data_IF_078431521600
#
_entry.id   IF_078431521600
#
_cell.length_a   1.000
_cell.length_b   1.000
_cell.length_c   1.000
_cell.angle_alpha   90.00
_cell.angle_beta   90.00
_cell.angle_gamma   90.00
#
_symmetry.space_group_name_H-M   'P 1'
#
loop_
_entity.id
_entity.type
_entity.pdbx_description
1 polymer ?
#
# COMPACT_ATOMS: atom_id res chain seq x y z
N UNK A 1 29.33 3.79 26.09
CA UNK A 1 28.77 2.72 25.77
C UNK A 1 28.03 3.22 24.30
N UNK A 2 28.85 2.27 23.47
CA UNK A 2 27.90 2.50 21.72
C UNK A 2 27.01 1.93 22.17
N UNK A 3 26.03 3.46 20.94
CA UNK A 3 24.81 3.39 20.54
C UNK A 3 24.31 2.07 20.01
N UNK A 4 23.43 0.96 20.21
CA UNK A 4 23.00 -0.15 19.28
C UNK A 4 22.86 0.34 18.00
N UNK A 5 22.81 -0.28 16.92
CA UNK A 5 22.53 -0.43 15.43
C UNK A 5 21.47 -0.85 15.55
N UNK A 6 20.33 -0.23 14.30
CA UNK A 6 19.63 -0.68 13.54
C UNK A 6 20.28 -1.88 12.45
N UNK A 7 19.24 -3.17 12.66
CA UNK A 7 19.45 -4.59 11.96
C UNK A 7 18.63 -4.58 10.63
N UNK A 8 17.34 -4.39 11.12
CA UNK A 8 16.02 -4.20 10.35
C UNK A 8 15.14 -3.36 10.94
N UNK A 9 13.96 -3.20 9.93
CA UNK A 9 12.72 -3.06 10.07
C UNK A 9 11.75 -3.23 9.31
N UNK A 10 10.64 -3.18 9.73
CA UNK A 10 9.12 -3.72 8.52
C UNK A 10 8.03 -2.36 9.06
N UNK A 11 7.20 -2.24 7.84
CA UNK A 11 6.08 -1.15 8.14
C UNK A 11 4.94 -1.76 6.86
N UNK A 12 3.69 -1.32 7.79
CA UNK A 12 2.54 -1.82 7.29
C UNK A 12 1.33 -0.53 7.57
N UNK A 13 0.41 -0.93 6.88
CA UNK A 13 -0.89 -0.33 7.14
C UNK A 13 -2.40 -1.20 6.45
N UNK A 14 -2.78 -0.65 7.37
CA UNK A 14 -4.27 -0.70 7.30
C UNK A 14 -5.47 -0.28 7.00
N UNK A 15 -6.58 -0.40 6.55
CA UNK A 15 -7.59 -0.17 6.38
C UNK A 15 -9.16 -0.22 6.34
N UNK A 16 -10.27 -0.02 7.23
CA UNK A 16 -11.69 -1.14 7.79
C UNK A 16 -12.33 0.13 6.92
N UNK A 17 -12.67 -0.51 5.34
CA UNK A 17 -13.72 0.40 4.57
C UNK A 17 -12.26 0.87 3.88
N UNK A 18 -12.15 1.18 2.22
CA UNK A 18 -11.48 2.33 1.26
C UNK A 18 -12.67 3.61 0.46
N UNK A 19 -12.64 5.13 1.32
CA UNK A 19 -11.66 5.45 2.60
C UNK A 19 -12.71 5.06 4.21
N UNK A 20 -11.97 4.92 4.74
CA UNK A 20 -12.51 4.06 6.22
C UNK A 20 -11.60 4.88 7.13
N UNK A 21 -11.74 4.19 8.42
CA UNK A 21 -10.79 3.86 9.43
C UNK A 21 -9.52 3.46 9.15
N UNK A 22 -8.41 4.05 9.45
CA UNK A 22 -6.89 3.44 9.36
C UNK A 22 -6.17 2.82 10.02
N UNK A 23 -5.11 2.17 10.38
CA UNK A 23 -4.15 2.31 11.18
C UNK A 23 -2.18 1.84 10.20
N UNK A 24 -1.48 2.60 10.91
CA UNK A 24 -0.18 2.00 10.50
C UNK A 24 0.67 1.69 11.68
N UNK A 25 1.80 0.79 11.00
CA UNK A 25 2.64 0.43 12.19
C UNK A 25 3.79 0.13 11.55
N UNK A 26 5.22 0.45 12.51
CA UNK A 26 6.22 -0.12 12.17
C UNK A 26 6.80 -0.98 12.91
N UNK A 27 7.99 -1.93 12.81
CA UNK A 27 8.91 -2.98 13.91
C UNK A 27 10.50 -1.99 13.47
N UNK A 28 11.61 -2.15 14.80
CA UNK A 28 12.43 -1.84 14.15
C UNK A 28 13.64 -3.21 15.17
N UNK A 29 14.73 -3.53 14.75
CA UNK A 29 15.08 -4.77 15.48
C UNK A 29 17.13 -3.96 15.74
N UNK A 30 17.26 -3.68 16.62
CA UNK A 30 18.47 -3.54 17.40
C UNK A 30 19.66 -4.71 17.71
N UNK A 31 20.74 -4.34 17.50
CA UNK A 31 21.73 -5.46 17.82
C UNK A 31 22.05 -5.60 18.83
N UNK A 32 21.69 -4.74 19.98
CA UNK A 32 21.60 -5.24 21.44
C UNK A 32 20.78 -6.39 21.89
N UNK A 33 19.48 -6.77 20.59
CA UNK A 33 18.36 -7.55 20.66
C UNK A 33 17.08 -6.24 21.31
N UNK A 34 16.80 -5.70 21.31
CA UNK A 34 16.03 -4.75 21.60
C UNK A 34 15.00 -4.54 20.46
N UNK A 35 13.90 -4.41 20.41
CA UNK A 35 12.85 -5.25 19.60
C UNK A 35 11.77 -3.39 19.77
N UNK A 36 11.97 -2.18 18.83
CA UNK A 36 11.04 -1.05 19.19
C UNK A 36 9.91 -1.25 17.95
N UNK A 37 8.59 -1.13 18.68
CA UNK A 37 7.25 -0.80 17.80
C UNK A 37 6.75 0.26 17.79
N UNK A 38 6.27 0.83 16.86
CA UNK A 38 5.46 1.73 16.98
C UNK A 38 3.92 1.79 15.99
N UNK A 39 3.26 3.17 16.13
CA UNK A 39 1.85 2.73 15.68
C UNK A 39 0.97 4.06 15.78
N UNK A 40 -0.09 4.41 14.67
CA UNK A 40 -0.60 5.24 15.01
C UNK A 40 -1.84 4.80 13.97
N UNK A 41 -3.39 5.76 14.20
CA UNK A 41 -4.78 5.71 13.88
C UNK A 41 -5.04 6.60 12.53
N UNK A 42 -5.84 6.94 11.71
CA UNK A 42 -6.83 7.76 10.90
C UNK A 42 -8.11 7.30 11.01
N UNK A 43 -9.12 8.52 11.69
CA UNK A 43 -10.20 7.93 11.38
C UNK A 43 -10.95 7.54 10.02
N UNK A 44 -10.08 8.53 8.99
CA UNK A 44 -10.75 8.85 7.82
C UNK A 44 -9.72 8.51 6.87
N UNK A 45 -8.89 7.16 6.23
CA UNK A 45 -7.79 7.27 5.04
C UNK A 45 -8.32 6.48 3.89
N UNK A 46 -7.28 5.91 3.41
CA UNK A 46 -7.17 4.67 2.79
C UNK A 46 -5.94 3.47 3.18
N UNK A 47 -5.59 2.55 2.35
CA UNK A 47 -4.88 1.49 2.57
C UNK A 47 -3.56 2.07 2.04
N UNK A 48 -3.74 2.38 1.20
CA UNK A 48 -2.38 3.36 0.65
C UNK A 48 -1.79 4.41 1.74
N UNK A 49 -2.38 5.17 1.96
CA UNK A 49 -1.77 6.51 2.83
C UNK A 49 -1.39 5.97 4.31
N UNK A 50 -1.90 4.81 4.83
CA UNK A 50 -1.44 3.84 5.95
C UNK A 50 -0.39 3.80 5.54
N UNK A 51 -0.30 2.91 4.35
CA UNK A 51 1.03 2.18 4.37
C UNK A 51 2.48 2.89 3.99
N UNK A 52 1.65 4.15 3.21
CA UNK A 52 2.78 5.63 3.11
C UNK A 52 3.09 6.28 4.72
N UNK A 53 1.96 6.39 5.40
CA UNK A 53 2.30 6.94 6.62
C UNK A 53 3.23 6.04 7.64
N UNK A 54 2.96 4.37 7.47
CA UNK A 54 3.44 3.81 8.53
C UNK A 54 5.51 3.68 7.84
N UNK A 55 5.53 4.32 6.71
CA UNK A 55 7.12 4.31 6.03
C UNK A 55 7.25 5.58 6.30
N UNK A 56 6.81 6.86 6.17
CA UNK A 56 6.76 7.96 6.62
C UNK A 56 7.50 8.09 8.31
N UNK A 57 7.17 7.62 9.17
CA UNK A 57 7.15 7.43 10.49
C UNK A 57 8.24 6.48 10.57
N UNK A 58 8.31 5.37 10.11
CA UNK A 58 9.65 4.81 10.06
C UNK A 58 10.88 5.50 10.03
N UNK A 59 10.84 6.08 8.44
CA UNK A 59 11.92 6.88 8.26
C UNK A 59 12.48 7.69 8.74
N UNK A 60 11.53 8.57 9.31
CA UNK A 60 11.86 9.61 10.83
C UNK A 60 12.52 8.80 11.72
N UNK A 61 11.90 7.88 12.02
CA UNK A 61 12.51 7.12 13.44
C UNK A 61 14.00 6.76 13.27
N UNK A 62 14.30 6.03 12.10
CA UNK A 62 15.47 5.77 11.42
C UNK A 62 16.25 6.87 12.04
N UNK A 63 15.84 7.71 11.30
CA UNK A 63 17.13 9.11 11.33
C UNK A 63 17.83 9.67 12.34
N UNK A 64 16.84 8.88 13.45
CA UNK A 64 17.65 9.45 14.93
C UNK A 64 18.63 7.89 15.34
N UNK A 65 19.01 7.08 14.63
CA UNK A 65 19.95 6.23 15.01
C UNK A 65 21.26 5.62 13.82
N UNK A 66 21.75 5.46 14.17
CA UNK A 66 22.78 4.12 13.36
C UNK A 66 22.22 3.25 12.95
N UNK A 67 23.10 2.72 11.87
CA UNK A 67 22.70 1.50 11.18
C UNK A 67 23.60 0.80 10.36
N UNK A 68 23.20 -0.28 11.03
CA UNK A 68 24.57 -1.61 10.39
C UNK A 68 24.29 -1.56 8.65
N UNK A 69 25.49 -2.32 8.66
CA UNK A 69 25.73 -2.39 7.11
C UNK A 69 24.86 -3.35 6.52
N UNK A 70 24.34 -2.97 5.13
CA UNK A 70 22.87 -3.75 5.00
C UNK A 70 21.28 -3.58 5.31
N UNK A 71 21.26 -2.41 6.65
CA UNK A 71 20.10 -2.30 7.29
C UNK A 71 19.00 -1.96 5.70
N UNK A 72 17.80 -2.69 6.26
CA UNK A 72 16.56 -3.18 5.05
C UNK A 72 15.41 -2.82 5.48
N UNK A 73 14.51 -1.87 5.03
CA UNK A 73 12.97 -1.83 5.30
C UNK A 73 12.24 -2.91 5.10
N UNK A 74 11.33 -3.51 5.54
CA UNK A 74 10.34 -4.75 4.52
C UNK A 74 9.22 -4.64 4.72
N UNK A 75 8.12 -4.36 3.58
CA UNK A 75 7.32 -4.02 3.58
C UNK A 75 6.59 -4.64 2.42
N UNK A 76 5.15 -5.06 2.32
CA UNK A 76 4.12 -5.81 0.94
C UNK A 76 3.91 -4.75 0.36
N UNK A 77 3.84 -3.46 0.82
CA UNK A 77 3.47 -2.11 0.15
C UNK A 77 3.87 -2.28 -1.26
N UNK A 78 3.11 -3.01 -2.66
CA UNK A 78 3.76 -2.58 -4.13
C UNK A 78 3.36 -1.04 -4.43
N UNK A 79 2.74 -0.24 -3.74
CA UNK A 79 2.81 1.00 -3.84
C UNK A 79 3.77 1.63 -3.39
N UNK A 80 4.55 1.48 -2.25
CA UNK A 80 5.85 2.44 -1.88
C UNK A 80 6.84 2.26 -2.66
N UNK A 81 7.00 0.59 -3.20
CA UNK A 81 7.96 0.10 -3.69
C UNK A 81 8.12 0.52 -5.32
N UNK A 82 7.02 0.44 -5.79
CA UNK A 82 6.78 0.61 -7.60
C UNK A 82 7.28 2.33 -7.52
N UNK A 83 6.65 3.68 -6.08
CA UNK A 83 6.58 5.06 -6.23
C UNK A 83 7.93 5.33 -6.09
N UNK A 84 8.87 4.50 -5.02
CA UNK A 84 10.22 5.07 -5.15
C UNK A 84 11.72 4.10 -6.15
N UNK A 85 11.07 3.23 -6.84
CA UNK A 85 11.69 2.70 -8.15
C UNK A 85 11.49 3.38 -9.20
N UNK A 86 10.10 3.35 -9.47
CA UNK A 86 9.96 3.64 -10.57
C UNK A 86 9.01 5.22 -11.60
N UNK A 87 8.51 6.10 -10.14
CA UNK A 87 7.54 6.81 -10.51
C UNK A 87 8.02 7.90 -9.91
N UNK A 88 8.53 8.18 -9.08
CA UNK A 88 9.00 9.73 -8.18
C UNK A 88 9.67 10.55 -8.58
N UNK A 89 10.92 9.73 -9.56
CA UNK A 89 11.67 10.78 -10.60
C UNK A 89 10.72 11.32 -11.91
N UNK A 90 10.24 10.58 -12.48
CA UNK A 90 9.09 11.73 -13.47
C UNK A 90 8.32 12.09 -12.80
N UNK A 91 7.73 12.18 -11.59
CA UNK A 91 6.40 13.14 -11.26
C UNK A 91 7.29 14.22 -10.41
N UNK A 92 8.61 14.14 -10.06
CA UNK A 92 9.39 15.18 -9.53
C UNK A 92 9.63 16.23 -11.09
N UNK A 93 10.14 15.37 -12.12
CA UNK A 93 10.45 16.23 -13.12
C UNK A 93 9.30 16.95 -14.30
N UNK A 94 7.59 16.32 -14.12
CA UNK A 94 6.87 16.62 -14.02
C UNK A 94 6.34 18.28 -13.12
N UNK A 95 6.83 18.60 -12.47
CA UNK A 95 6.04 18.92 -11.24
C UNK A 95 4.90 18.28 -10.42
N UNK A 96 5.29 17.37 -9.98
CA UNK A 96 4.21 16.72 -9.80
C UNK A 96 3.08 15.69 -10.31
N UNK A 97 2.61 16.17 -11.44
CA UNK A 97 2.11 15.47 -12.95
C UNK A 97 2.09 13.74 -13.12
N UNK A 98 1.52 13.17 -13.73
CA UNK A 98 1.04 11.65 -14.01
C UNK A 98 1.34 12.28 -15.78
N UNK A 99 1.72 11.47 -16.44
CA UNK A 99 2.10 11.55 -17.63
C UNK A 99 0.53 11.73 -18.49
N UNK A 100 -0.89 11.64 -18.00
CA UNK A 100 -1.70 12.22 -18.31
C UNK A 100 -2.27 13.60 -18.50
N UNK A 101 -1.35 14.41 -16.98
CA UNK A 101 -1.16 15.54 -17.09
C UNK A 101 -2.16 15.99 -15.19
N UNK A 102 -2.91 14.69 -15.18
CA UNK A 102 -3.77 15.13 -13.20
C UNK A 102 -2.29 14.90 -12.38
N UNK A 103 -2.68 15.81 -11.35
CA UNK A 103 -2.04 15.38 -9.99
C UNK A 103 -1.77 13.63 -10.00
N UNK A 104 -0.42 13.88 -9.22
CA UNK A 104 -0.07 12.89 -8.78
C UNK A 104 -1.18 12.60 -7.48
N UNK A 105 -1.38 11.30 -7.44
CA UNK A 105 -2.36 10.96 -5.71
C UNK A 105 -1.28 10.85 -4.65
N UNK A 106 -1.82 10.77 -3.56
CA UNK A 106 -1.53 11.28 -2.20
C UNK A 106 0.42 12.13 -2.18
N UNK A 107 0.20 13.03 -3.34
CA UNK A 107 1.24 13.93 -3.39
C UNK A 107 1.90 14.47 -2.09
N UNK A 108 1.23 14.70 -0.66
CA UNK A 108 1.57 15.50 0.03
C UNK A 108 2.17 14.39 1.09
N UNK A 109 1.92 12.63 1.10
CA UNK A 109 2.82 11.86 1.80
C UNK A 109 4.25 11.45 0.52
N UNK A 110 3.96 11.48 -0.66
CA UNK A 110 4.78 11.31 -1.67
C UNK A 110 5.99 12.27 -1.19
N UNK A 111 5.98 13.74 -1.53
CA UNK A 111 6.96 14.89 -0.82
C UNK A 111 7.10 14.48 0.36
N UNK A 112 6.37 14.21 1.33
CA UNK A 112 7.50 13.88 3.05
C UNK A 112 8.05 12.92 2.76
N UNK A 113 7.85 11.85 1.91
CA UNK A 113 8.27 11.13 2.04
C UNK A 113 10.07 10.81 1.02
N UNK A 114 9.96 11.90 -0.13
CA UNK A 114 11.32 12.00 -0.36
C UNK A 114 12.10 12.53 0.15
N UNK A 115 11.55 13.70 0.83
CA UNK A 115 11.94 14.53 2.22
C UNK A 115 12.90 13.73 3.05
N UNK A 116 12.08 12.93 3.58
CA UNK A 116 12.47 11.56 4.06
C UNK A 116 13.45 10.50 3.92
N UNK A 117 13.55 10.48 2.99
CA UNK A 117 14.64 9.32 2.38
C UNK A 117 16.01 9.14 2.73
N UNK A 118 16.51 8.10 3.58
CA UNK A 118 18.10 7.94 4.26
C UNK A 118 19.10 7.44 2.72
N UNK A 119 19.88 7.81 2.75
CA UNK A 119 20.57 7.19 1.70
C UNK A 119 21.31 5.78 1.90
N UNK A 120 20.92 5.15 0.54
CA UNK A 120 21.63 3.61 0.93
C UNK A 120 20.44 2.84 2.03
N UNK A 121 19.49 3.59 2.50
CA UNK A 121 18.11 2.65 2.91
C UNK A 121 17.02 2.07 1.43
N UNK A 122 16.87 0.62 1.42
CA UNK A 122 16.43 0.45 0.40
C UNK A 122 15.26 -0.31 1.37
N UNK A 123 14.03 -0.46 0.29
CA UNK A 123 12.85 -1.44 0.55
C UNK A 123 12.60 -2.65 -0.34
N UNK A 124 12.74 -3.58 0.74
CA UNK A 124 12.35 -4.64 0.19
C UNK A 124 11.15 -5.41 0.52
N UNK A 125 10.90 -5.59 -0.62
CA UNK A 125 8.87 -6.23 -0.92
C UNK A 125 8.78 -7.91 -0.36
N UNK A 126 8.19 -7.33 0.66
CA UNK A 126 7.73 -8.86 1.33
C UNK A 126 6.85 -9.35 0.90
N UNK A 127 6.17 -10.72 0.63
CA UNK A 127 4.99 -11.43 0.29
C UNK A 127 3.75 -11.05 1.21
N UNK A 128 2.37 -10.15 1.25
CA UNK A 128 1.78 -10.05 2.37
C UNK A 128 1.03 -11.82 2.90
N UNK A 129 1.00 -11.74 4.01
CA UNK A 129 0.37 -12.81 4.88
C UNK A 129 1.08 -14.25 4.09
N UNK A 130 2.54 -14.26 4.31
CA UNK A 130 3.47 -14.69 3.91
C UNK A 130 4.20 -15.91 4.80
N UNK A 131 4.17 -15.78 6.47
CA UNK A 131 4.63 -16.11 7.36
C UNK A 131 6.00 -15.28 7.72
N UNK A 132 6.26 -14.21 7.57
CA UNK A 132 7.01 -12.95 7.87
C UNK A 132 6.97 -12.41 9.40
N UNK A 133 7.26 -13.38 10.05
CA UNK A 133 6.98 -12.51 11.09
C UNK A 133 7.10 -11.13 11.68
N UNK A 134 7.38 -10.06 11.08
CA UNK A 134 8.31 -8.74 11.36
C UNK A 134 6.88 -8.32 10.28
N UNK A 135 6.43 -8.76 9.46
CA UNK A 135 5.25 -7.94 8.40
C UNK A 135 3.87 -8.44 8.92
N UNK A 136 3.80 -9.99 9.32
CA UNK A 136 2.56 -9.93 10.29
C UNK A 136 2.40 -9.42 11.31
N UNK A 137 3.57 -8.96 12.24
CA UNK A 137 3.21 -8.44 13.55
C UNK A 137 3.07 -6.78 13.27
N UNK A 138 3.47 -6.00 12.09
CA UNK A 138 3.38 -4.59 11.71
C UNK A 138 1.80 -4.10 11.45
N UNK A 139 1.15 -5.78 10.63
CA UNK A 139 0.09 -5.86 10.18
C UNK A 139 -1.35 -6.03 11.63
N UNK A 140 -1.28 -6.57 12.03
CA UNK A 140 -1.47 -6.95 13.58
C UNK A 140 -1.65 -5.50 13.87
N UNK A 141 -0.60 -4.91 14.47
CA UNK A 141 -0.39 -3.97 15.12
C UNK A 141 -1.52 -2.77 14.13
N UNK A 142 -1.46 -2.63 13.20
CA UNK A 142 -2.07 -1.24 12.25
C UNK A 142 -3.68 -1.81 12.22
N UNK A 143 -4.09 -3.01 12.22
CA UNK A 143 -5.34 -3.76 12.42
C UNK A 143 -5.95 -3.50 13.17
N UNK A 144 -5.12 -3.62 14.61
CA UNK A 144 -5.32 -3.05 16.01
C UNK A 144 -5.76 -1.78 16.04
N UNK A 145 -5.12 -0.51 15.19
CA UNK A 145 -4.94 0.78 15.35
C UNK A 145 -6.17 1.36 14.50
N UNK A 146 -6.39 0.32 13.17
CA UNK A 146 -7.67 0.53 12.26
C UNK A 146 -8.61 0.50 13.33
N UNK A 147 -9.08 -0.20 14.07
CA UNK A 147 -10.51 -0.62 14.66
C UNK A 147 -10.71 0.04 16.51
N UNK A 148 -9.58 0.86 16.29
CA UNK A 148 -9.86 1.97 17.78
C UNK A 148 -9.51 0.71 18.78
N UNK A 149 -8.73 0.02 18.43
CA UNK A 149 -7.94 -0.71 19.72
C UNK A 149 -6.49 -0.06 19.93
N UNK A 150 -6.28 -1.16 21.06
CA UNK A 150 -4.69 -0.32 21.58
C UNK A 150 -3.75 -1.61 21.42
N UNK A 151 -2.91 -1.64 20.31
CA UNK A 151 -2.35 -3.10 20.61
C UNK A 151 -1.25 -2.43 21.41
N UNK A 152 -0.76 -4.27 22.41
CA UNK A 152 0.88 -3.60 23.27
C UNK A 152 1.47 -3.67 22.55
N UNK A 153 2.60 -2.61 22.61
CA UNK A 153 3.97 -2.81 21.68
C UNK A 153 5.02 -2.86 22.85
N UNK A 154 6.19 -3.48 22.11
CA UNK A 154 7.16 -3.93 22.84
C UNK A 154 8.32 -2.84 23.95
N UNK A 155 8.34 -1.72 23.03
CA UNK A 155 8.49 -0.60 23.42
C UNK A 155 7.92 0.61 23.15
N UNK A 156 7.12 1.16 23.63
CA UNK A 156 6.22 2.24 24.16
C UNK A 156 6.47 3.49 23.36
N UNK A 157 6.74 3.48 21.71
CA UNK A 157 7.16 4.79 21.25
C UNK A 157 5.46 4.77 20.67
N UNK A 158 4.65 5.53 21.32
CA UNK A 158 3.23 6.04 20.58
C UNK A 158 3.96 7.30 19.87
N UNK A 159 4.07 7.16 18.70
CA UNK A 159 3.77 8.75 17.73
C UNK A 159 3.11 9.77 18.74
N UNK A 160 3.27 11.11 18.46
CA UNK A 160 1.84 12.02 19.16
C UNK A 160 0.33 11.79 18.09
N UNK A 161 -0.69 11.86 18.82
CA UNK A 161 -1.63 11.64 18.79
C UNK A 161 -1.73 12.38 17.14
N UNK A 162 -1.93 11.82 16.24
CA UNK A 162 -1.76 13.20 15.04
C UNK A 162 -2.75 13.42 14.70
N UNK A 163 -2.99 14.63 15.23
CA UNK A 163 -4.34 15.49 14.88
C UNK A 163 -4.22 15.32 13.26
N UNK A 164 -4.70 15.68 12.79
CA UNK A 164 -5.09 15.34 11.16
C UNK A 164 -3.96 16.84 10.44
N UNK A 165 -3.16 16.95 9.70
CA UNK A 165 -2.58 18.42 9.47
C UNK A 165 -3.86 19.24 8.81
N UNK A 166 -3.93 20.44 9.88
CA UNK A 166 -5.18 21.12 9.88
C UNK A 166 -4.54 21.76 8.90
N UNK A 167 -5.73 22.04 7.49
CA UNK A 167 -5.50 23.31 6.81
C UNK A 167 -4.23 24.01 6.29
N UNK A 168 -4.01 23.16 5.17
CA UNK A 168 -3.52 24.19 3.14
C UNK A 168 -3.83 22.88 2.46
N UNK A 169 -4.95 23.72 1.75
CA UNK A 169 -4.97 23.28 0.49
C UNK A 169 -6.15 21.95 0.81
N UNK A 170 -7.57 22.20 -0.49
CA UNK A 170 -8.55 21.24 -0.55
C UNK A 170 -8.13 19.84 -1.03
N UNK A 171 -7.90 19.10 0.11
CA UNK A 171 -8.64 17.53 -0.45
C UNK A 171 -8.06 17.15 -1.74
N UNK A 172 -6.81 16.48 -2.58
CA UNK A 172 -6.76 16.22 -3.56
C UNK A 172 -7.41 14.72 -3.13
N UNK A 173 -8.69 14.37 -2.97
CA UNK A 173 -9.19 13.27 -3.19
C UNK A 173 -9.15 13.11 -4.44
N UNK A 174 -8.41 12.24 -5.39
CA UNK A 174 -8.74 11.30 -6.43
C UNK A 174 -10.15 11.71 -6.43
N UNK A 175 -10.88 12.03 -7.50
CA UNK A 175 -12.88 12.04 -7.32
C UNK A 175 -12.92 10.59 -7.15
N UNK A 176 -14.25 10.18 -6.56
CA UNK A 176 -14.69 9.17 -5.43
C UNK A 176 -14.61 8.20 -7.01
N UNK A 177 -14.77 8.67 -8.25
CA UNK A 177 -14.76 7.88 -9.42
C UNK A 177 -13.39 7.34 -9.81
N UNK A 178 -12.53 7.93 -9.59
CA UNK A 178 -10.72 7.63 -9.59
C UNK A 178 -10.49 6.54 -8.67
N UNK A 179 -10.56 6.69 -7.83
CA UNK A 179 -10.23 6.04 -6.47
C UNK A 179 -10.95 4.85 -6.48
N UNK A 180 -12.33 4.78 -6.77
CA UNK A 180 -12.79 3.42 -6.81
C UNK A 180 -12.45 2.29 -8.12
N UNK A 181 -11.51 3.50 -9.52
CA UNK A 181 -11.65 2.96 -10.44
C UNK A 181 -9.84 1.94 -9.81
N UNK A 182 -9.04 2.87 -8.98
CA UNK A 182 -7.98 1.97 -9.24
C UNK A 182 -7.93 1.13 -8.04
N UNK A 183 -8.86 1.38 -6.58
CA UNK A 183 -8.90 -0.01 -5.58
C UNK A 183 -9.49 -1.10 -6.80
N UNK A 184 -10.21 -0.89 -8.13
CA UNK A 184 -11.14 -2.24 -8.84
C UNK A 184 -9.67 -2.65 -9.78
N UNK A 185 -9.00 -1.85 -10.30
CA UNK A 185 -7.66 -2.09 -11.28
C UNK A 185 -6.54 -3.31 -9.86
N UNK A 186 -6.52 -2.56 -8.73
CA UNK A 186 -5.56 -3.52 -8.18
C UNK A 186 -5.95 -4.88 -7.32
N UNK A 187 -8.03 -4.47 -7.21
CA UNK A 187 -8.67 -6.08 -7.25
C UNK A 187 -8.10 -7.09 -8.68
N UNK A 188 -8.22 -6.31 -10.12
CA UNK A 188 -8.00 -7.12 -10.89
C UNK A 188 -7.00 -8.12 -11.33
N UNK A 189 -6.05 -7.26 -10.72
CA UNK A 189 -4.42 -7.43 -10.48
C UNK A 189 -4.29 -8.66 -9.52
N UNK A 190 -5.28 -8.79 -8.57
CA UNK A 190 -4.91 -9.85 -7.10
C UNK A 190 -5.55 -10.88 -8.22
N UNK A 191 -6.57 -10.89 -8.39
CA UNK A 191 -7.57 -12.00 -8.51
C UNK A 191 -7.05 -12.33 -9.65
N UNK A 192 -6.09 -12.27 -10.71
CA UNK A 192 -5.45 -12.54 -11.68
C UNK A 192 -3.89 -13.33 -11.63
N UNK A 193 -3.99 -12.79 -10.58
CA UNK A 193 -2.32 -13.42 -10.03
C UNK A 193 -2.83 -14.38 -9.37
N UNK A 194 -4.12 -14.67 -8.51
CA UNK A 194 -4.37 -15.72 -7.75
C UNK A 194 -5.25 -16.96 -7.63
N UNK A 195 -5.28 -16.91 -9.36
CA UNK A 195 -6.68 -17.52 -9.68
C UNK A 195 -7.78 -17.50 -9.34
N UNK A 196 -8.17 -16.74 -8.85
CA UNK A 196 -9.76 -16.43 -8.22
C UNK A 196 -10.91 -16.45 -8.96
N UNK A 197 -12.34 -17.38 -9.21
CA UNK A 197 -12.98 -17.32 -9.95
C UNK A 197 -13.79 -16.22 -8.91
N UNK A 198 -14.62 -15.14 -9.91
CA UNK A 198 -15.59 -14.55 -9.94
C UNK A 198 -16.66 -14.38 -10.04
N UNK A 199 -17.75 -14.25 -8.99
CA UNK A 199 -19.40 -14.68 -9.51
C UNK A 199 -19.69 -13.86 -10.70
N UNK A 200 -20.68 -13.52 -11.00
CA UNK A 200 -21.34 -13.00 -11.88
C UNK A 200 -21.24 -11.47 -11.34
N UNK A 201 -21.69 -10.79 -10.34
CA UNK A 201 -22.19 -9.83 -9.55
C UNK A 201 -20.97 -9.11 -9.16
N UNK A 202 -20.00 -10.09 -9.14
CA UNK A 202 -18.66 -9.57 -8.42
C UNK A 202 -18.07 -9.30 -9.86
N UNK A 203 -18.14 -9.73 -11.00
CA UNK A 203 -17.67 -9.52 -11.92
C UNK A 203 -18.59 -8.16 -13.11
N UNK A 204 -19.89 -7.93 -12.44
CA UNK A 204 -20.55 -6.85 -13.05
C UNK A 204 -19.78 -5.83 -11.81
N UNK A 205 -19.46 -5.91 -10.50
CA UNK A 205 -19.11 -4.59 -10.04
C UNK A 205 -17.39 -4.41 -10.24
N UNK A 206 -16.96 -5.48 -10.39
CA UNK A 206 -15.49 -5.12 -11.66
C UNK A 206 -15.65 -3.79 -12.61
N UNK A 207 -16.29 -4.46 -13.69
CA UNK A 207 -16.34 -3.92 -15.17
C UNK A 207 -17.05 -3.35 -15.36
N UNK A 208 -18.15 -2.52 -14.01
CA UNK A 208 -19.07 -1.71 -14.38
C UNK A 208 -19.88 -2.12 -15.52
N UNK A 209 -20.48 -3.06 -15.40
CA UNK A 209 -21.55 -3.26 -16.32
C UNK A 209 -22.65 -3.82 -15.76
N UNK A 210 -24.03 -3.46 -16.32
CA UNK A 210 -25.09 -4.71 -15.58
C UNK A 210 -24.88 -6.44 -15.91
N UNK A 211 -25.36 -7.12 -15.00
CA UNK A 211 -25.45 -8.69 -15.21
C UNK A 211 -26.24 -8.97 -16.31
N UNK A 212 -27.39 -8.45 -16.51
CA UNK A 212 -27.93 -8.57 -17.70
C UNK A 212 -27.33 -8.28 -19.08
N UNK A 213 -26.40 -7.50 -19.22
CA UNK A 213 -25.36 -7.51 -20.25
C UNK A 213 -24.66 -8.65 -20.13
N UNK A 214 -24.01 -9.01 -18.98
CA UNK A 214 -22.81 -9.73 -18.65
C UNK A 214 -23.29 -11.11 -19.27
N UNK A 215 -24.54 -11.24 -18.37
CA UNK A 215 -25.18 -13.08 -18.92
C UNK A 215 -25.49 -13.49 -20.18
N UNK A 216 -25.60 -12.31 -21.05
CA UNK A 216 -25.26 -12.89 -22.64
C UNK A 216 -24.05 -12.88 -22.88
N UNK A 217 -22.90 -12.35 -22.40
CA UNK A 217 -21.34 -12.89 -23.18
C UNK A 217 -21.36 -14.11 -22.34
N UNK A 218 -20.75 -14.96 -23.13
CA UNK A 218 -20.56 -17.05 -22.79
C UNK A 218 -18.89 -17.31 -23.36
N UNK A 219 -18.18 -16.23 -24.22
CA UNK A 219 -16.89 -16.23 -25.20
C UNK A 219 -15.77 -15.43 -23.75
N UNK A 220 -14.65 -15.18 -23.86
CA UNK A 220 -13.56 -14.32 -23.76
C UNK A 220 -13.79 -13.10 -24.50
N UNK A 221 -13.64 -12.00 -23.24
CA UNK A 221 -13.69 -11.16 -23.84
C UNK A 221 -12.02 -9.98 -23.05
N UNK A 222 -11.79 -9.20 -24.05
CA UNK A 222 -11.08 -8.24 -23.07
C UNK A 222 -11.41 -6.80 -22.97
N UNK A 223 -10.86 -6.66 -21.03
CA UNK A 223 -11.35 -5.79 -20.49
C UNK A 223 -10.20 -5.15 -20.15
N UNK A 224 -10.01 -3.61 -20.58
CA UNK A 224 -8.45 -2.78 -20.54
C UNK A 224 -7.51 -4.11 -20.87
N UNK A 225 -6.34 -4.36 -19.57
CA UNK A 225 -5.16 -4.47 -19.78
C UNK A 225 -5.95 -6.29 -19.54
N UNK A 226 -7.13 -6.85 -19.18
CA UNK A 226 -7.36 -8.35 -18.64
C UNK A 226 -8.21 -8.77 -19.48
N UNK A 227 -7.38 -9.88 -19.64
CA UNK A 227 -8.55 -11.22 -20.28
C UNK A 227 -10.00 -11.83 -19.20
N UNK A 228 -10.93 -11.45 -19.95
CA UNK A 228 -11.86 -12.56 -18.72
C UNK A 228 -12.45 -13.67 -19.46
N UNK A 229 -12.20 -14.49 -18.66
CA UNK A 229 -12.38 -15.96 -19.30
C UNK A 229 -13.56 -16.55 -18.08
N UNK A 230 -14.61 -17.36 -19.09
CA UNK A 230 -15.15 -18.02 -18.23
C UNK A 230 -14.88 -18.98 -17.79
N UNK A 231 -15.53 -19.47 -17.11
CA UNK A 231 -15.10 -21.09 -15.94
C UNK A 231 -16.08 -21.90 -16.36
N UNK A 232 -15.58 -23.18 -15.88
CA UNK A 232 -16.89 -24.58 -16.32
C UNK A 232 -18.58 -24.20 -14.83
N UNK A 233 -17.48 -23.78 -13.79
CA UNK A 233 -18.35 -23.72 -12.27
C UNK A 233 -19.30 -22.59 -12.73
N UNK A 234 -19.18 -21.82 -13.66
CA UNK A 234 -20.42 -20.53 -13.75
C UNK A 234 -19.52 -19.11 -13.37
N UNK A 235 -18.24 -19.33 -12.85
CA UNK A 235 -17.66 -18.38 -12.53
C UNK A 235 -17.03 -17.75 -13.93
N UNK A 236 -16.36 -16.37 -13.02
CA UNK A 236 -15.16 -15.97 -14.82
C UNK A 236 -14.05 -15.65 -13.60
N UNK A 237 -12.64 -15.52 -14.89
CA UNK A 237 -11.11 -15.30 -13.97
C UNK A 237 -10.70 -13.98 -15.13
N UNK A 238 -9.71 -13.73 -14.47
CA UNK A 238 -9.29 -12.86 -15.20
C UNK A 238 -7.65 -13.24 -15.28
N UNK A 239 -7.15 -12.53 -16.65
CA UNK A 239 -5.78 -12.81 -17.17
C UNK A 239 -4.96 -11.81 -17.26
N UNK A 240 -4.09 -11.29 -17.11
CA UNK A 240 -3.22 -10.22 -17.33
C UNK A 240 -2.85 -10.49 -18.52
N UNK A 241 -3.07 -9.81 -19.47
CA UNK A 241 -2.63 -9.77 -21.02
C UNK A 241 -1.26 -9.26 -20.92
N UNK A 242 -0.35 -10.53 -21.42
CA UNK A 242 1.43 -10.35 -21.25
C UNK A 242 1.74 -9.21 -22.48
N UNK A 243 2.23 -8.27 -22.11
CA UNK A 243 2.64 -7.53 -23.36
C UNK A 243 4.05 -7.91 -23.83
N UNK A 244 3.49 -8.91 -24.57
CA UNK A 244 4.65 -9.81 -25.34
C UNK A 244 3.98 -10.09 -27.16
N UNK A 245 5.11 -9.21 -27.72
CA UNK A 245 5.23 -8.74 -28.84
C UNK A 245 4.16 -7.61 -29.94
N UNK A 246 5.05 -7.05 -29.69
CA UNK A 246 4.83 -5.87 -30.86
C UNK A 246 6.00 -6.01 -31.29
N UNK A 247 6.67 -6.52 -32.23
CA UNK A 247 7.78 -5.97 -33.11
C UNK A 247 7.49 -4.94 -34.13
#
# INVERSE_FOLDING_TARGET
>A
MTKPHLITAACDGACSGNPGPGGWAYLLHFDDGRVEEGGGFSEKTTNNRMEMQAALELLKRIALEPRQSGFTIRTDSKYLIQGFSQWLKGWKQKGWKKADGKPVLNRDLWEALDQARLPGVAFTHVKGHSGDADNERVDAIAVAFSRGEKPVLTSGFQPPASRPPDAADPMDFAPPRLNRLLTRLEMADRWATGGYGLTMAELAQLVEMPEAELSQRQQPWLWRDWQVLPCLDGCWRLRRKSLAQHR
#
